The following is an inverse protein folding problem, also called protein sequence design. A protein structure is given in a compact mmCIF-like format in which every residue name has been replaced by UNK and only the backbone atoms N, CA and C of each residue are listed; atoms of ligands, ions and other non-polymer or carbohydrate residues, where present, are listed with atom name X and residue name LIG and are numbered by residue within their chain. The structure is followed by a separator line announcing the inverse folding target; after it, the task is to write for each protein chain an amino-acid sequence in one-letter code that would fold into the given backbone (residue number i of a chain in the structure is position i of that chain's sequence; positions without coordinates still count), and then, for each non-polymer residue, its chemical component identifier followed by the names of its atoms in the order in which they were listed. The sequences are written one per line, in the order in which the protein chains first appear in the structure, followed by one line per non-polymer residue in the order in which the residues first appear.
data_IF_491341215951
#
_entry.id   IF_491341215951
#
_cell.length_a   1.000
_cell.length_b   1.000
_cell.length_c   1.000
_cell.angle_alpha   90.00
_cell.angle_beta   90.00
_cell.angle_gamma   90.00
#
_symmetry.space_group_name_H-M   'P 1'
#
loop_
_entity.id
_entity.type
_entity.pdbx_description
1 polymer ?
#
# COMPACT_ATOMS: atom_id res chain seq x y z
N UNK A 1 0.65 4.93 -29.78
CA UNK A 1 0.41 4.14 -28.06
C UNK A 1 -0.61 5.25 -27.59
N UNK A 2 -1.45 4.31 -26.61
CA UNK A 2 -2.36 5.39 -25.91
C UNK A 2 -1.35 6.25 -24.93
N UNK A 3 -1.62 7.03 -24.02
CA UNK A 3 -1.33 7.78 -23.08
C UNK A 3 -1.51 7.31 -21.95
N UNK A 4 -1.00 7.34 -20.81
CA UNK A 4 -1.35 6.34 -19.32
C UNK A 4 -2.06 7.07 -18.57
N UNK A 5 -2.85 8.37 -18.47
CA UNK A 5 -4.02 8.00 -18.28
C UNK A 5 -5.04 7.38 -19.14
N UNK A 6 -5.22 7.68 -20.22
CA UNK A 6 -6.04 6.79 -21.25
C UNK A 6 -6.11 5.22 -20.94
N UNK A 7 -4.60 4.90 -20.49
CA UNK A 7 -4.60 2.95 -20.31
C UNK A 7 -5.16 2.90 -18.92
N UNK A 8 -4.46 4.00 -17.79
CA UNK A 8 -4.84 3.97 -16.30
C UNK A 8 -6.23 4.48 -15.85
N UNK A 9 -6.79 5.00 -16.71
CA UNK A 9 -8.14 5.63 -15.98
C UNK A 9 -8.16 5.88 -14.99
N UNK A 10 -7.78 6.60 -14.53
CA UNK A 10 -7.12 7.03 -12.85
C UNK A 10 -8.62 7.70 -12.65
N UNK A 11 -9.33 7.43 -11.21
CA UNK A 11 -10.34 7.84 -11.18
C UNK A 11 -10.53 9.45 -10.76
N UNK A 12 -11.42 10.19 -10.68
CA UNK A 12 -11.06 11.56 -10.43
C UNK A 12 -11.28 11.45 -9.12
N UNK A 13 -12.16 11.50 -8.44
CA UNK A 13 -11.90 10.61 -6.76
C UNK A 13 -11.53 9.75 -6.20
N UNK A 14 -10.70 9.51 -5.05
CA UNK A 14 -10.55 8.86 -4.48
C UNK A 14 -10.92 8.97 -3.40
N UNK A 15 -12.11 8.13 -2.65
CA UNK A 15 -12.59 8.08 -1.03
C UNK A 15 -11.61 7.15 -0.41
N UNK A 16 -11.01 7.67 1.20
CA UNK A 16 -11.30 6.93 1.96
C UNK A 16 -11.88 5.55 2.29
N UNK A 17 -11.10 4.53 2.58
CA UNK A 17 -12.26 2.88 2.78
C UNK A 17 -12.99 3.45 3.75
N UNK A 18 -14.74 3.01 3.74
CA UNK A 18 -16.19 3.73 4.27
C UNK A 18 -15.94 2.85 5.59
N UNK A 19 -16.53 4.30 6.01
CA UNK A 19 -17.11 3.79 7.53
C UNK A 19 -17.74 2.53 8.18
N UNK A 20 -18.27 1.89 7.34
CA UNK A 20 -19.01 0.85 7.65
C UNK A 20 -18.02 -0.29 8.18
N UNK A 21 -16.98 -0.14 8.37
CA UNK A 21 -16.22 -1.00 8.87
C UNK A 21 -15.41 -0.98 9.97
N UNK A 22 -15.95 0.06 10.76
CA UNK A 22 -15.80 0.45 12.02
C UNK A 22 -14.48 0.86 12.10
N UNK A 23 -13.65 1.97 11.13
CA UNK A 23 -12.79 2.69 11.54
C UNK A 23 -12.52 3.60 10.66
N UNK A 24 -12.30 5.05 11.21
CA UNK A 24 -11.76 6.23 10.60
C UNK A 24 -10.82 6.44 9.91
N UNK A 25 -10.56 6.62 8.79
CA UNK A 25 -9.31 7.17 8.21
C UNK A 25 -8.66 8.51 8.21
N UNK A 26 -7.33 8.58 8.00
CA UNK A 26 -7.21 9.85 7.40
C UNK A 26 -5.49 9.51 7.31
N UNK A 27 -5.04 10.64 7.10
CA UNK A 27 -3.46 10.83 6.04
C UNK A 27 -2.71 10.33 7.67
N UNK A 28 -1.27 9.55 7.41
CA UNK A 28 -0.68 9.25 8.36
C UNK A 28 0.04 10.70 9.33
N UNK A 29 0.45 10.99 10.29
CA UNK A 29 0.75 12.44 10.90
C UNK A 29 2.04 12.00 11.72
N UNK A 30 3.81 12.46 12.01
CA UNK A 30 4.80 12.31 12.60
C UNK A 30 4.55 11.68 13.90
N UNK A 31 3.30 12.15 15.21
CA UNK A 31 2.86 11.60 16.30
C UNK A 31 2.50 9.88 15.98
N UNK A 32 2.09 9.33 15.02
CA UNK A 32 1.59 8.30 15.04
C UNK A 32 2.38 6.90 14.74
N UNK A 33 3.53 7.35 14.80
CA UNK A 33 4.97 6.48 13.90
C UNK A 33 5.22 5.41 15.38
N UNK A 34 5.06 5.88 16.85
CA UNK A 34 4.94 4.72 17.63
C UNK A 34 4.25 3.67 17.35
N UNK A 35 2.87 4.33 17.36
CA UNK A 35 1.64 3.45 17.34
C UNK A 35 1.75 2.56 15.83
N UNK A 36 2.31 3.05 14.57
CA UNK A 36 2.24 2.29 13.66
C UNK A 36 2.94 0.86 13.82
N UNK A 37 4.76 1.81 14.46
CA UNK A 37 5.92 0.77 14.55
C UNK A 37 5.42 -0.87 15.70
N UNK A 38 4.62 -0.39 16.48
CA UNK A 38 4.12 -1.65 17.41
C UNK A 38 2.87 -2.16 16.65
N UNK A 39 1.97 -1.82 15.70
CA UNK A 39 0.92 -2.24 14.49
C UNK A 39 2.16 -3.30 13.81
N UNK A 40 3.48 -2.97 13.04
CA UNK A 40 4.08 -3.33 12.24
C UNK A 40 4.69 -4.46 13.04
N UNK A 41 5.13 -4.79 14.17
CA UNK A 41 5.59 -5.39 14.79
C UNK A 41 4.85 -6.59 15.29
N UNK A 42 3.90 -6.53 15.90
CA UNK A 42 2.78 -7.58 16.12
C UNK A 42 2.62 -8.31 14.75
N UNK A 43 2.25 -7.56 13.83
CA UNK A 43 1.70 -8.10 12.70
C UNK A 43 2.86 -9.19 11.86
N UNK A 44 3.73 -8.65 11.57
CA UNK A 44 5.14 -9.25 10.92
C UNK A 44 5.67 -10.54 12.27
N UNK A 45 5.34 -10.62 13.59
CA UNK A 45 5.21 -11.85 14.20
C UNK A 45 3.78 -12.19 14.35
N UNK A 46 2.76 -12.29 13.90
CA UNK A 46 1.99 -12.74 14.05
C UNK A 46 1.67 -13.26 12.48
N UNK A 47 2.33 -13.12 11.47
CA UNK A 47 2.17 -13.60 10.43
C UNK A 47 3.70 -14.08 10.07
N UNK A 48 4.42 -14.26 10.80
CA UNK A 48 6.26 -15.11 10.81
C UNK A 48 6.50 -14.56 9.63
N UNK A 49 6.68 -13.31 9.11
CA UNK A 49 7.34 -11.88 8.01
C UNK A 49 8.81 -12.44 8.14
N UNK A 50 9.20 -12.81 6.71
CA UNK A 50 10.04 -13.01 6.44
C UNK A 50 11.77 -11.70 6.89
N UNK A 51 10.65 -10.34 6.00
CA UNK A 51 11.16 -8.96 6.25
C UNK A 51 11.34 -9.05 7.56
N UNK A 52 12.04 -7.64 8.17
CA UNK A 52 11.10 -7.34 9.21
C UNK A 52 11.28 -5.68 9.09
N UNK A 53 10.50 -5.12 8.81
CA UNK A 53 10.89 -3.60 8.76
C UNK A 53 11.64 -2.76 9.79
N UNK A 54 12.61 -1.90 9.68
CA UNK A 54 13.88 -1.35 10.01
C UNK A 54 12.91 0.08 10.59
N UNK A 55 13.79 0.51 11.51
CA UNK A 55 12.90 1.57 12.08
C UNK A 55 12.89 2.84 11.67
N UNK A 56 14.03 2.93 10.32
CA UNK A 56 14.31 3.65 9.38
C UNK A 56 13.16 3.70 8.00
N UNK A 57 12.68 2.61 7.69
CA UNK A 57 11.55 2.33 7.19
C UNK A 57 10.31 3.01 7.54
N UNK A 58 10.36 2.54 8.87
CA UNK A 58 8.78 3.61 9.61
C UNK A 58 9.15 4.77 9.64
N UNK A 59 10.46 5.38 9.90
CA UNK A 59 10.60 6.75 10.16
C UNK A 59 9.91 7.18 8.58
N UNK A 60 10.42 6.96 7.38
CA UNK A 60 10.44 6.96 6.88
C UNK A 60 8.68 7.19 6.04
N UNK A 61 7.72 6.49 6.58
CA UNK A 61 6.87 6.61 6.19
C UNK A 61 6.10 8.21 6.33
N UNK A 62 6.51 9.02 7.66
CA UNK A 62 6.24 10.38 7.60
C UNK A 62 6.37 11.34 7.27
N UNK A 63 7.79 11.00 6.19
CA UNK A 63 8.82 11.92 5.83
C UNK A 63 8.14 11.60 3.66
N UNK A 64 7.27 10.82 3.72
CA UNK A 64 7.46 10.73 2.21
C UNK A 64 6.95 11.38 1.13
N UNK A 65 6.23 12.99 1.93
CA UNK A 65 6.08 13.98 1.28
C UNK A 65 7.11 14.78 1.47
N UNK A 66 8.17 14.79 1.75
CA UNK A 66 10.05 15.41 1.83
C UNK A 66 10.84 14.49 0.88
N UNK A 67 10.58 13.21 0.45
CA UNK A 67 11.52 12.55 -0.46
C UNK A 67 10.77 13.36 -1.91
N UNK A 68 12.37 12.18 -2.81
CA UNK A 68 11.85 12.42 -4.36
C UNK A 68 10.90 11.57 -4.65
N UNK A 69 10.54 10.35 -3.95
CA UNK A 69 9.48 9.63 -4.22
C UNK A 69 8.10 9.72 -3.39
N UNK A 70 7.08 10.25 -4.70
CA UNK A 70 5.92 10.05 -3.93
C UNK A 70 5.62 9.12 -3.17
N UNK A 71 5.12 9.06 -1.65
CA UNK A 71 4.57 8.22 -0.82
C UNK A 71 3.35 8.91 -0.44
N UNK A 72 2.68 7.99 -0.19
CA UNK A 72 0.79 8.38 0.43
C UNK A 72 1.09 7.29 1.04
N UNK A 73 0.06 7.69 2.75
CA UNK A 73 0.25 6.52 3.41
C UNK A 73 -1.29 6.98 4.72
N UNK A 74 -1.95 6.36 4.35
CA UNK A 74 -3.38 6.33 5.49
C UNK A 74 -3.15 5.31 6.12
N UNK A 75 -3.92 5.84 7.86
CA UNK A 75 -4.18 5.11 8.83
C UNK A 75 -5.42 5.26 9.34
N UNK A 76 -6.09 3.80 9.66
CA UNK A 76 -7.38 3.36 10.22
C UNK A 76 -7.61 2.78 11.65
N UNK A 77 -8.11 4.06 12.36
CA UNK A 77 -8.46 4.20 13.86
C UNK A 77 -9.59 3.87 14.21
N UNK A 78 -9.52 2.28 14.96
CA UNK A 78 -10.37 2.24 16.03
C UNK A 78 -10.67 2.58 17.27
N UNK A 79 -12.07 2.89 17.80
CA UNK A 79 -12.64 3.87 18.63
C UNK A 79 -11.60 3.00 19.96
N UNK A 80 -11.76 1.76 20.60
CA UNK A 80 -11.37 1.55 21.56
C UNK A 80 -9.58 0.61 21.21
N UNK A 81 -9.35 0.38 20.13
CA UNK A 81 -7.73 0.34 19.89
C UNK A 81 -6.74 0.86 18.89
N UNK A 82 -6.97 2.28 18.74
CA UNK A 82 -5.93 3.22 18.11
C UNK A 82 -6.06 2.87 16.59
N UNK A 83 -4.81 2.89 16.29
CA UNK A 83 -4.41 2.45 15.32
C UNK A 83 -4.11 0.60 14.83
N UNK A 84 -5.08 0.79 13.96
CA UNK A 84 -5.67 -1.16 13.39
C UNK A 84 -5.27 -1.45 12.27
N UNK A 85 -5.11 -0.15 11.23
CA UNK A 85 -4.70 -0.71 9.88
C UNK A 85 -3.98 0.43 9.54
N UNK A 86 -2.99 0.03 8.25
CA UNK A 86 -2.27 1.26 7.39
C UNK A 86 -2.15 1.00 6.16
N UNK A 87 -1.85 1.72 5.32
CA UNK A 87 -2.38 1.56 3.78
C UNK A 87 -1.15 2.78 3.16
N UNK A 88 -0.49 1.53 2.52
CA UNK A 88 0.44 3.21 1.48
C UNK A 88 0.29 2.84 0.12
N UNK A 89 0.73 3.81 -0.58
CA UNK A 89 1.22 4.07 -2.14
C UNK A 89 2.77 4.40 -2.16
N UNK A 90 3.17 4.00 -3.26
CA UNK A 90 4.66 4.93 -3.17
C UNK A 90 4.74 4.37 -4.95
N UNK A 91 5.24 6.07 -5.57
CA UNK A 91 5.87 5.75 -7.04
C UNK A 91 7.28 5.49 -7.03
N UNK A 92 7.81 4.52 -7.44
CA UNK A 92 8.95 4.42 -7.85
C UNK A 92 9.84 5.25 -8.61
N UNK A 93 10.81 6.25 -8.32
CA UNK A 93 11.15 7.28 -9.40
C UNK A 93 12.37 6.73 -10.15
N UNK A 94 13.43 5.98 -9.30
CA UNK A 94 14.64 5.64 -10.21
C UNK A 94 14.54 4.56 -11.07
N UNK A 95 13.16 4.22 -11.48
CA UNK A 95 12.62 3.75 -12.85
C UNK A 95 12.50 4.19 -13.92
N UNK A 96 13.77 4.13 -14.56
CA UNK A 96 13.33 4.95 -16.03
C UNK A 96 12.77 3.87 -17.69
N UNK A 97 12.28 3.16 -16.86
CA UNK A 97 11.66 1.71 -18.15
C UNK A 97 10.03 1.52 -18.02
N UNK A 98 10.07 1.89 -16.90
CA UNK A 98 8.47 1.23 -16.43
C UNK A 98 8.29 2.42 -15.52
N UNK A 99 6.86 2.94 -15.36
CA UNK A 99 6.09 3.70 -14.16
C UNK A 99 5.26 2.70 -13.45
N UNK A 100 6.10 2.47 -12.27
CA UNK A 100 5.83 1.61 -10.91
C UNK A 100 5.37 2.59 -9.71
N UNK A 101 4.34 1.63 -9.51
CA UNK A 101 3.73 2.15 -8.30
C UNK A 101 3.67 0.74 -7.08
N UNK A 102 4.40 1.07 -5.96
CA UNK A 102 4.06 -0.35 -5.13
C UNK A 102 2.60 0.09 -3.85
N UNK A 103 2.40 -1.38 -3.34
CA UNK A 103 1.10 -1.04 -2.59
C UNK A 103 1.89 -1.74 -1.38
N UNK A 104 1.78 -1.46 -0.27
CA UNK A 104 1.58 -2.00 0.99
C UNK A 104 0.77 -1.81 2.20
N UNK A 105 0.06 -2.95 2.62
CA UNK A 105 -0.78 -2.60 4.17
C UNK A 105 -0.74 -3.38 5.30
N UNK A 106 -1.03 -3.09 6.41
CA UNK A 106 -0.41 -3.78 7.25
C UNK A 106 -2.24 -3.56 8.46
N UNK A 107 -2.64 -4.45 8.48
CA UNK A 107 -3.85 -5.09 9.08
C UNK A 107 -3.89 -5.79 10.36
N UNK A 108 -4.08 -5.40 11.91
CA UNK A 108 -3.87 -6.24 12.60
C UNK A 108 -4.95 -7.07 12.55
N UNK A 109 -4.45 -8.65 13.11
CA UNK A 109 -5.08 -9.63 13.23
C UNK A 109 -6.72 -9.95 13.50
N UNK A 110 -6.84 -8.99 14.38
CA UNK A 110 -8.11 -8.85 15.13
C UNK A 110 -9.26 -8.39 14.15
N UNK A 111 -8.30 -7.45 12.93
CA UNK A 111 -9.41 -6.79 11.86
C UNK A 111 -9.65 -7.30 10.62
N UNK A 112 -8.79 -7.85 10.71
CA UNK A 112 -8.65 -9.55 9.46
C UNK A 112 -10.36 -9.75 9.06
N UNK A 113 -10.68 -10.54 7.72
CA UNK A 113 -11.50 -10.87 7.51
C UNK A 113 -13.04 -10.08 7.54
N UNK A 114 -12.73 -8.92 7.64
CA UNK A 114 -13.66 -7.88 7.75
C UNK A 114 -13.99 -6.78 6.54
N UNK A 115 -13.75 -7.27 6.24
CA UNK A 115 -13.37 -6.46 4.53
C UNK A 115 -12.42 -4.98 4.39
N UNK A 116 -11.63 -4.39 5.17
CA UNK A 116 -10.83 -4.04 5.08
C UNK A 116 -9.58 -4.00 4.54
N UNK A 117 -8.93 -5.05 4.30
CA UNK A 117 -8.04 -5.15 3.10
C UNK A 117 -8.75 -5.26 2.12
N UNK A 118 -9.95 -5.49 1.66
CA UNK A 118 -10.46 -4.99 0.14
C UNK A 118 -10.60 -3.80 0.01
N UNK A 119 -11.12 -2.99 0.81
CA UNK A 119 -11.61 -1.78 1.03
C UNK A 119 -10.39 -0.76 0.43
N UNK A 120 -9.09 -1.21 1.42
CA UNK A 120 -7.88 -0.38 1.69
C UNK A 120 -7.04 -0.56 0.39
N UNK A 121 -7.49 -2.03 -0.52
CA UNK A 121 -6.45 -2.23 -1.87
C UNK A 121 -7.39 -1.84 -2.55
N UNK A 122 -8.28 -1.22 -2.67
CA UNK A 122 -9.55 -0.51 -3.69
C UNK A 122 -8.66 1.11 -3.74
N UNK A 123 -8.85 1.36 -2.22
CA UNK A 123 -8.23 2.91 -2.30
C UNK A 123 -6.69 3.19 -2.74
N UNK A 124 -6.01 1.89 -2.79
CA UNK A 124 -4.58 1.71 -3.04
C UNK A 124 -4.69 1.84 -4.59
N UNK A 125 -5.59 1.04 -5.51
CA UNK A 125 -5.58 1.11 -6.90
C UNK A 125 -5.93 2.46 -7.37
N UNK A 126 -6.85 3.27 -6.98
CA UNK A 126 -7.21 4.27 -7.32
C UNK A 126 -6.22 5.81 -7.34
N UNK A 127 -5.91 5.69 -5.99
CA UNK A 127 -4.58 6.28 -6.03
C UNK A 127 -3.66 6.03 -6.73
N UNK A 128 -3.24 4.87 -6.63
CA UNK A 128 -2.16 4.55 -7.45
C UNK A 128 -1.88 4.58 -8.81
N UNK A 129 -3.14 4.89 -9.64
CA UNK A 129 -3.69 5.56 -11.01
C UNK A 129 -3.44 6.76 -10.72
N UNK A 130 -3.48 7.38 -10.06
CA UNK A 130 -3.74 9.15 -10.02
C UNK A 130 -2.38 9.18 -10.23
N UNK A 131 -1.62 8.74 -8.63
CA UNK A 131 0.09 9.15 -8.96
C UNK A 131 0.67 8.72 -9.70
N UNK A 132 0.26 7.92 -10.63
CA UNK A 132 1.09 7.49 -11.72
C UNK A 132 1.06 8.08 -13.06
N UNK A 133 0.11 8.94 -13.12
CA UNK A 133 -0.11 10.03 -13.87
C UNK A 133 0.18 11.00 -14.16
N UNK A 134 -0.13 11.47 -12.78
CA UNK A 134 0.28 12.89 -11.75
C UNK A 134 1.90 12.99 -12.07
N UNK A 135 2.87 11.88 -11.81
CA UNK A 135 4.25 12.02 -11.76
C UNK A 135 4.99 12.01 -13.51
N UNK A 136 4.61 10.79 -13.79
CA UNK A 136 5.14 10.62 -15.21
C UNK A 136 4.22 10.99 -16.18
N UNK A 137 3.13 11.68 -16.08
CA UNK A 137 2.68 12.96 -17.03
C UNK A 137 1.21 12.00 -17.92
N UNK A 138 0.58 12.11 -18.08
CA UNK A 138 -0.72 12.15 -18.83
C UNK A 138 -0.59 11.36 -20.33
N UNK A 139 0.35 11.98 -21.34
CA UNK A 139 0.86 11.06 -22.53
C UNK A 139 2.06 10.37 -22.19
N UNK A 140 2.52 10.03 -21.01
CA UNK A 140 3.20 8.99 -20.95
C UNK A 140 3.38 7.71 -21.69
N UNK A 141 4.14 6.90 -22.50
CA UNK A 141 4.01 5.96 -22.77
C UNK A 141 4.66 4.85 -21.84
N UNK A 142 5.61 4.94 -21.30
CA UNK A 142 5.87 3.86 -20.39
C UNK A 142 5.16 2.76 -19.45
N UNK A 143 5.26 1.91 -19.90
CA UNK A 143 4.63 0.41 -19.43
C UNK A 143 4.43 1.34 -17.69
N UNK A 144 3.09 0.58 -17.39
CA UNK A 144 2.97 0.35 -16.12
C UNK A 144 2.34 -0.60 -15.24
N UNK A 145 2.62 -0.58 -14.29
CA UNK A 145 2.18 -1.58 -13.08
C UNK A 145 1.89 -0.78 -11.78
N UNK A 146 1.17 -1.89 -11.17
CA UNK A 146 1.14 -1.48 -9.25
C UNK A 146 1.52 -3.00 -9.17
N UNK A 147 2.60 -3.06 -7.86
CA UNK A 147 3.03 -4.21 -7.24
C UNK A 147 3.36 -4.14 -5.92
N UNK A 148 2.99 -5.37 -5.70
CA UNK A 148 3.36 -5.65 -3.97
C UNK A 148 4.07 -7.08 -3.52
N UNK A 149 4.87 -7.18 -2.17
CA UNK A 149 5.67 -8.37 -1.92
C UNK A 149 5.01 -9.14 -1.71
N UNK A 150 4.85 -10.23 -1.48
CA UNK A 150 3.79 -11.03 -0.31
C UNK A 150 4.93 -12.56 -0.21
N UNK A 151 5.15 -12.68 0.89
CA UNK A 151 5.79 -14.27 1.56
C UNK A 151 5.21 -14.81 0.98
N UNK A 152 5.50 -16.23 0.59
CA UNK A 152 4.98 -17.30 -0.05
C UNK A 152 3.89 -18.16 0.97
N UNK A 153 4.16 -17.99 2.32
CA UNK A 153 2.93 -18.69 2.95
C UNK A 153 2.08 -17.93 3.37
N UNK A 154 2.44 -16.50 3.29
CA UNK A 154 0.71 -15.79 3.56
C UNK A 154 -0.85 -15.86 2.52
N UNK A 155 -0.95 -16.70 2.95
CA UNK A 155 -1.68 -17.43 1.61
C UNK A 155 -3.61 -16.12 1.75
N UNK A 156 -4.11 -15.90 3.32
CA UNK A 156 -4.59 -14.96 2.32
C UNK A 156 -5.01 -13.60 2.05
N UNK A 157 -3.45 -12.80 2.33
CA UNK A 157 -2.93 -11.94 2.07
C UNK A 157 -3.02 -12.37 0.11
N UNK A 158 -2.29 -13.33 -0.67
CA UNK A 158 -2.33 -13.71 -1.74
C UNK A 158 -3.68 -14.33 -2.82
N UNK A 159 -4.13 -14.63 -1.67
CA UNK A 159 -6.02 -14.75 -1.99
C UNK A 159 -6.47 -13.14 -2.31
N UNK A 160 -6.30 -12.60 -1.58
CA UNK A 160 -6.78 -10.96 -1.82
C UNK A 160 -6.29 -10.44 -3.07
N UNK A 161 -5.01 -10.34 -3.67
CA UNK A 161 -4.36 -9.73 -4.46
C UNK A 161 -4.85 -10.24 -5.64
N UNK A 162 -4.23 -11.88 -6.02
CA UNK A 162 -5.27 -12.65 -6.84
C UNK A 162 -6.91 -12.15 -7.07
N UNK A 163 -7.25 -12.40 -6.40
CA UNK A 163 -9.25 -11.79 -6.26
C UNK A 163 -9.38 -10.17 -6.92
N UNK A 164 -8.01 -9.89 -6.85
CA UNK A 164 -8.21 -8.18 -7.19
C UNK A 164 -7.42 -8.48 -8.35
N UNK A 165 -7.19 -9.43 -9.07
CA UNK A 165 -6.30 -9.03 -10.50
C UNK A 165 -5.07 -8.85 -10.41
N UNK A 166 -4.14 -9.26 -9.90
CA UNK A 166 -2.91 -9.45 -9.60
C UNK A 166 -2.26 -10.64 -10.21
N UNK A 167 -1.33 -11.16 -10.18
CA UNK A 167 -0.55 -12.41 -10.64
C UNK A 167 0.65 -12.20 -10.35
N UNK A 168 1.42 -13.35 -9.89
CA UNK A 168 2.86 -13.46 -9.58
C UNK A 168 3.74 -12.97 -10.91
N UNK A 169 4.44 -12.22 -10.75
CA UNK A 169 5.21 -11.59 -11.72
C UNK A 169 7.66 -12.33 -11.49
N UNK A 170 7.30 -12.21 -10.50
CA UNK A 170 8.44 -12.82 -10.09
C UNK A 170 8.37 -13.43 -8.81
N UNK A 171 9.37 -14.74 -8.46
CA UNK A 171 9.41 -15.33 -6.90
C UNK A 171 10.82 -15.14 -6.97
N UNK A 172 11.05 -14.92 -6.10
CA UNK A 172 12.31 -14.92 -5.34
C UNK A 172 12.52 -16.44 -3.84
N UNK A 173 13.51 -16.83 -3.95
CA UNK A 173 14.16 -18.12 -3.05
C UNK A 173 15.22 -17.28 -2.13
N UNK A 174 14.42 -17.17 -0.47
CA UNK A 174 15.37 -16.63 0.20
C UNK A 174 16.26 -17.89 0.50
N UNK A 175 17.68 -17.80 0.70
CA UNK A 175 18.30 -18.90 1.30
C UNK A 175 18.87 -18.93 2.27
N UNK A 176 18.65 -19.42 3.24
CA UNK A 176 19.43 -19.35 5.01
C UNK A 176 21.04 -20.15 4.68
#
# INVERSE_FOLDING_TARGET
MNGLAERLKPPEVVSFPGSHLGLRWRPLIPSDLGAVADLIREVEKEDDAIFRTSSQEIADLALGHLKASPLEVIVGIAQDHGIVALGSVKVLTGVTEAAVAIVNAVIHPLWRGRGVGRSLLHWQDGRARQMLVEYFGAESTLQASIANWVDGHMTDRRRLYIAAGFYAKHMFQVMY
#
